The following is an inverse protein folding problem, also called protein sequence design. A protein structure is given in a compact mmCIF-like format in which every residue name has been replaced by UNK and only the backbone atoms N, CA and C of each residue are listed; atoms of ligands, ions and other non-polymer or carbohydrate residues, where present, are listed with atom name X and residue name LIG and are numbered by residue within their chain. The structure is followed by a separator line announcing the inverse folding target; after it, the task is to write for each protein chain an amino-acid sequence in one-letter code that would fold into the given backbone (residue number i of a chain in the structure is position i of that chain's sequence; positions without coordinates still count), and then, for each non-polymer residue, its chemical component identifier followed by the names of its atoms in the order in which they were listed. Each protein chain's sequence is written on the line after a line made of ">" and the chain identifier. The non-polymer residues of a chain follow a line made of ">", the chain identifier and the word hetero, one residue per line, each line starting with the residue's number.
data_IF_480720897874
#
_entry.id   IF_480720897874
#
_cell.length_a   1.000
_cell.length_b   1.000
_cell.length_c   1.000
_cell.angle_alpha   90.00
_cell.angle_beta   90.00
_cell.angle_gamma   90.00
#
_symmetry.space_group_name_H-M   'P 1'
#
loop_
_entity.id
_entity.type
_entity.pdbx_description
1 polymer ?
#
# COMPACT_ATOMS: atom_id res chain seq x y z
N UNK A 1 -1.49 9.71 20.76
CA UNK A 1 -1.81 11.25 19.81
C UNK A 1 -2.92 11.76 20.36
N UNK A 2 -2.79 13.20 20.68
CA UNK A 2 -4.14 13.79 21.15
C UNK A 2 -5.24 13.41 20.26
N UNK A 3 -6.68 13.44 20.70
CA UNK A 3 -7.58 13.60 19.76
C UNK A 3 -8.04 14.37 18.76
N UNK A 4 -7.50 14.86 18.12
CA UNK A 4 -8.26 15.56 16.48
C UNK A 4 -9.37 15.85 16.84
N UNK A 5 -10.06 16.77 16.50
CA UNK A 5 -11.19 16.99 16.36
C UNK A 5 -11.47 17.87 14.65
N UNK A 6 -12.63 17.62 14.10
CA UNK A 6 -12.48 18.28 12.87
C UNK A 6 -13.08 19.95 12.80
N UNK A 7 -13.23 20.03 13.97
CA UNK A 7 -13.95 21.46 14.33
C UNK A 7 -12.96 22.20 14.10
N UNK A 8 -11.07 21.97 13.98
CA UNK A 8 -9.71 22.50 13.64
C UNK A 8 -9.88 23.08 12.43
N UNK A 9 -10.45 22.31 11.84
CA UNK A 9 -10.76 23.19 10.19
C UNK A 9 -11.44 23.41 9.63
N UNK A 10 -11.12 24.63 9.13
CA UNK A 10 -12.46 25.35 8.23
C UNK A 10 -13.62 24.88 7.67
N UNK A 11 -14.61 26.08 7.63
CA UNK A 11 -15.91 25.41 7.11
C UNK A 11 -15.54 24.81 5.63
N UNK A 12 -14.74 25.59 4.67
CA UNK A 12 -14.22 24.93 3.56
C UNK A 12 -13.55 24.16 3.34
N UNK A 13 -12.09 23.86 4.16
CA UNK A 13 -11.60 22.40 3.92
C UNK A 13 -12.91 21.15 4.72
N UNK A 14 -13.65 21.29 5.69
CA UNK A 14 -14.42 20.35 5.72
C UNK A 14 -15.93 20.55 4.95
N UNK A 15 -15.69 21.08 3.92
CA UNK A 15 -16.65 20.98 2.78
C UNK A 15 -16.40 20.07 1.93
N UNK A 16 -15.01 19.56 1.41
CA UNK A 16 -14.67 19.07 0.83
C UNK A 16 -15.12 17.58 0.76
N UNK A 17 -14.83 16.67 -0.28
CA UNK A 17 -15.72 15.40 -0.09
C UNK A 17 -14.71 14.34 -0.97
N UNK A 18 -14.28 13.02 -0.77
CA UNK A 18 -13.85 12.27 -1.09
C UNK A 18 -15.06 10.96 -1.41
N UNK A 19 -15.79 10.40 -0.96
CA UNK A 19 -16.42 9.59 -1.25
C UNK A 19 -17.95 10.02 -1.49
N UNK A 20 -19.14 9.90 -2.25
CA UNK A 20 -21.02 9.94 -2.21
C UNK A 20 -21.15 8.76 -1.34
N UNK A 21 -21.87 9.10 -0.49
CA UNK A 21 -23.19 7.98 -0.02
C UNK A 21 -24.29 7.72 -0.47
N UNK A 22 -25.03 7.37 -0.08
CA UNK A 22 -26.78 7.65 -0.24
C UNK A 22 -27.42 8.67 -0.15
N UNK A 23 -27.00 9.71 -0.14
CA UNK A 23 -27.79 11.12 -0.15
C UNK A 23 -27.67 11.84 1.27
N UNK A 24 -27.21 11.04 2.41
CA UNK A 24 -27.41 11.49 3.33
C UNK A 24 -26.30 11.08 4.19
N UNK A 25 -25.42 10.23 3.89
CA UNK A 25 -24.15 9.92 4.11
C UNK A 25 -23.05 10.02 3.19
N UNK A 26 -22.04 10.77 3.74
CA UNK A 26 -20.61 10.43 2.44
C UNK A 26 -19.03 10.90 3.16
N UNK A 27 -18.18 10.87 2.49
CA UNK A 27 -16.68 10.66 3.46
C UNK A 27 -15.97 12.30 2.90
N UNK A 28 -15.95 12.67 4.31
CA UNK A 28 -14.85 14.43 4.14
C UNK A 28 -13.83 13.75 3.73
N UNK A 29 -13.78 15.07 2.54
CA UNK A 29 -12.26 14.54 2.00
C UNK A 29 -10.75 14.51 3.09
N UNK A 30 -10.87 15.49 4.37
CA UNK A 30 -9.64 15.18 5.12
C UNK A 30 -10.24 13.65 5.95
N UNK A 31 -10.91 13.54 6.80
CA UNK A 31 -11.31 11.88 6.99
C UNK A 31 -10.86 10.75 6.27
N UNK A 32 -10.90 11.13 4.82
CA UNK A 32 -10.01 9.70 4.16
C UNK A 32 -8.56 10.28 3.96
N UNK A 33 -8.23 11.22 3.93
CA UNK A 33 -6.80 11.35 4.27
C UNK A 33 -6.56 11.40 5.33
N UNK A 34 -6.60 11.36 6.34
CA UNK A 34 -6.54 10.74 7.90
C UNK A 34 -6.37 9.62 7.76
N UNK A 35 -7.64 8.72 7.48
CA UNK A 35 -7.73 7.42 7.00
C UNK A 35 -6.58 6.59 6.28
N UNK A 36 -6.33 7.62 5.20
CA UNK A 36 -5.33 6.81 4.32
C UNK A 36 -3.59 6.70 5.13
N UNK A 37 -3.54 7.98 5.62
CA UNK A 37 -2.26 8.06 6.47
C UNK A 37 -1.98 7.34 7.31
N UNK A 38 -2.98 7.37 8.52
CA UNK A 38 -2.70 6.41 9.65
C UNK A 38 -2.69 4.27 9.03
N UNK A 39 -3.52 4.31 8.29
CA UNK A 39 -3.24 2.59 7.11
C UNK A 39 -2.25 2.62 6.86
N UNK A 40 -1.31 3.91 6.20
CA UNK A 40 -0.11 3.88 5.91
C UNK A 40 0.97 3.59 6.62
N UNK A 41 0.65 4.14 7.80
CA UNK A 41 1.50 3.69 9.26
C UNK A 41 1.35 2.45 10.09
N UNK A 42 0.11 1.89 9.99
CA UNK A 42 -0.05 0.42 9.86
C UNK A 42 0.51 -0.74 8.86
N UNK A 43 0.29 -0.37 7.48
CA UNK A 43 1.44 -0.97 6.67
C UNK A 43 2.09 -0.65 7.40
N UNK A 44 3.38 0.15 7.36
CA UNK A 44 4.85 -0.16 7.67
C UNK A 44 5.10 -0.90 8.57
N UNK A 45 3.97 -0.68 9.94
CA UNK A 45 4.73 -1.19 10.96
C UNK A 45 4.63 -2.88 11.41
N UNK A 46 3.46 -3.25 10.64
CA UNK A 46 2.73 -4.18 10.64
C UNK A 46 2.40 -5.34 9.71
N UNK A 47 2.80 -4.59 8.17
CA UNK A 47 2.81 -5.51 7.56
C UNK A 47 4.41 -5.56 6.14
N UNK A 48 4.97 -4.10 6.09
CA UNK A 48 6.03 -3.97 5.43
C UNK A 48 6.95 -4.71 6.15
N UNK A 49 8.04 -5.62 5.23
CA UNK A 49 9.50 -6.77 6.15
C UNK A 49 10.21 -5.71 5.91
N UNK A 50 11.01 -6.35 7.00
CA UNK A 50 12.36 -5.62 7.07
C UNK A 50 13.24 -5.02 6.16
N UNK A 51 13.37 -6.01 5.46
CA UNK A 51 14.22 -6.04 3.91
C UNK A 51 13.41 -5.00 3.16
N UNK A 52 12.31 -4.75 2.83
CA UNK A 52 11.66 -3.55 2.29
C UNK A 52 11.92 -2.29 3.20
N UNK A 53 12.04 -1.93 4.57
CA UNK A 53 11.94 -0.85 5.14
C UNK A 53 13.16 -0.50 4.99
N UNK A 54 14.08 -1.38 5.18
CA UNK A 54 15.35 -1.29 4.92
C UNK A 54 16.35 -0.67 3.61
N UNK A 55 15.44 -1.14 2.51
CA UNK A 55 15.78 -0.81 0.92
C UNK A 55 15.25 0.88 0.70
N UNK A 56 14.35 1.12 1.20
CA UNK A 56 13.66 2.23 1.25
C UNK A 56 14.24 3.50 2.32
N UNK A 57 14.75 2.90 3.24
CA UNK A 57 15.60 4.06 4.23
C UNK A 57 17.10 4.38 3.69
N UNK A 58 17.69 2.98 3.18
CA UNK A 58 18.96 3.22 2.47
C UNK A 58 19.07 3.93 1.52
N UNK A 59 17.83 3.96 0.68
CA UNK A 59 17.68 4.63 -1.21
C UNK A 59 17.04 6.06 -0.60
N UNK A 60 16.71 6.58 0.13
CA UNK A 60 15.97 7.81 0.77
C UNK A 60 17.10 8.59 1.60
N UNK A 61 17.96 7.58 2.20
CA UNK A 61 19.07 8.07 2.97
C UNK A 61 17.90 8.85 4.91
N UNK A 62 16.45 8.13 4.85
CA UNK A 62 15.85 8.18 5.88
C UNK A 62 16.00 7.62 6.52
N UNK A 63 15.92 7.46 8.36
CA UNK A 63 15.43 6.52 9.30
C UNK A 63 14.38 5.99 8.99
N UNK A 64 14.40 5.15 9.71
CA UNK A 64 12.76 4.07 9.55
C UNK A 64 11.78 4.44 9.93
N UNK A 65 11.98 5.13 11.42
CA UNK A 65 10.18 6.52 11.10
C UNK A 65 10.38 7.65 10.21
N UNK A 66 11.71 8.07 9.76
CA UNK A 66 11.06 9.09 9.02
C UNK A 66 11.08 8.18 7.75
N UNK A 67 10.71 7.22 7.13
CA UNK A 67 9.97 6.83 5.90
C UNK A 67 8.88 6.27 6.37
N UNK A 68 8.31 6.10 7.74
CA UNK A 68 6.89 5.85 8.05
C UNK A 68 5.95 7.52 7.74
N UNK A 69 6.77 8.52 8.60
CA UNK A 69 6.42 9.46 8.51
C UNK A 69 5.90 10.02 6.90
N UNK A 70 6.99 9.92 5.95
CA UNK A 70 6.97 10.10 5.06
C UNK A 70 5.58 9.23 4.09
N UNK A 71 5.85 8.11 4.28
CA UNK A 71 4.44 7.25 3.78
C UNK A 71 2.93 7.80 4.18
N UNK A 72 3.18 7.93 5.13
CA UNK A 72 1.79 8.80 6.03
C UNK A 72 1.24 9.65 5.57
N UNK A 73 2.29 10.62 4.84
CA UNK A 73 2.04 11.98 4.52
C UNK A 73 1.71 11.49 3.35
N UNK A 74 2.23 10.88 2.16
CA UNK A 74 2.09 10.19 0.73
C UNK A 74 0.62 9.57 0.96
N UNK A 75 0.18 9.18 1.85
CA UNK A 75 -0.59 8.36 1.77
C UNK A 75 -2.08 8.80 2.29
N UNK A 76 -1.90 9.95 2.90
CA UNK A 76 -2.76 10.80 3.03
C UNK A 76 -2.91 11.78 2.06
N UNK A 77 -1.88 12.63 1.55
CA UNK A 77 -2.05 13.52 0.86
C UNK A 77 -2.29 12.87 -1.17
N UNK A 78 -2.17 12.05 -1.09
CA UNK A 78 -2.60 11.05 -2.40
C UNK A 78 -4.27 11.73 -3.26
N UNK A 79 -4.66 12.20 -2.62
CA UNK A 79 -6.13 12.24 -3.16
C UNK A 79 -6.64 13.97 -3.26
N UNK A 80 -5.14 15.06 -2.72
CA UNK A 80 -5.70 15.91 -2.15
C UNK A 80 -6.27 16.98 -3.66
N UNK A 81 -6.31 16.51 -4.64
CA UNK A 81 -6.52 16.86 -5.94
C UNK A 81 -8.38 16.53 -6.19
N UNK A 82 -8.66 15.87 -5.29
CA UNK A 82 -10.66 15.83 -5.03
C UNK A 82 -10.66 17.27 -4.59
N UNK A 83 -9.97 18.29 -3.95
CA UNK A 83 -10.24 19.54 -3.88
C UNK A 83 -10.07 20.00 -4.82
N UNK A 84 -10.38 19.85 -6.15
CA UNK A 84 -10.48 20.61 -7.16
C UNK A 84 -12.04 20.82 -7.92
N UNK A 85 -12.37 21.82 -8.44
CA UNK A 85 -13.86 22.30 -9.09
C UNK A 85 -13.98 21.16 -9.89
N UNK A 86 -13.55 20.50 -10.80
CA UNK A 86 -13.86 19.04 -11.86
C UNK A 86 -14.33 18.23 -11.12
N UNK A 87 -13.68 17.81 -9.67
CA UNK A 87 -14.03 17.21 -8.92
C UNK A 87 -15.59 17.05 -7.48
N UNK A 88 -14.94 18.40 -7.25
CA UNK A 88 -15.98 18.98 -6.83
C UNK A 88 -17.76 18.88 -7.61
N UNK A 89 -17.41 18.82 -9.04
CA UNK A 89 -18.81 19.08 -9.37
C UNK A 89 -19.20 17.87 -10.34
N UNK A 90 -18.56 16.53 -10.13
CA UNK A 90 -18.83 15.27 -11.00
C UNK A 90 -19.71 14.76 -10.77
N UNK A 91 -20.92 15.36 -9.94
CA UNK A 91 -22.08 14.88 -9.68
C UNK A 91 -23.51 15.79 -9.91
N UNK A 92 -22.86 17.02 -9.67
CA UNK A 92 -23.80 18.36 -10.17
C UNK A 92 -25.08 17.53 -11.15
N UNK A 93 -24.93 17.14 -12.24
CA UNK A 93 -25.44 16.38 -13.36
C UNK A 93 -27.01 15.37 -12.48
N UNK A 94 -26.34 15.00 -11.24
CA UNK A 94 -27.45 14.14 -10.31
C UNK A 94 -28.05 15.34 -9.84
N UNK A 95 -29.50 15.72 -9.83
CA UNK A 95 -29.82 16.52 -8.63
C UNK A 95 -30.08 16.07 -7.30
N UNK A 96 -30.55 15.00 -6.99
CA UNK A 96 -29.72 14.12 -5.73
C UNK A 96 -28.55 14.19 -4.76
N UNK A 97 -27.35 14.34 -5.63
CA UNK A 97 -26.08 14.56 -5.29
C UNK A 97 -25.94 16.28 -5.49
N UNK A 98 -26.41 17.15 -5.78
CA UNK A 98 -26.01 18.76 -6.16
C UNK A 98 -25.62 19.24 -4.63
N UNK A 99 -26.27 18.40 -3.44
CA UNK A 99 -25.87 19.05 -2.53
C UNK A 99 -23.67 19.25 -1.65
N UNK A 100 -23.14 18.55 -2.80
CA UNK A 100 -22.02 18.50 -2.13
C UNK A 100 -21.46 20.04 -2.83
N UNK A 101 -21.80 20.48 -4.15
CA UNK A 101 -21.32 21.68 -4.64
C UNK A 101 -22.04 22.36 -4.01
N UNK A 102 -23.34 22.43 -3.57
CA UNK A 102 -24.02 23.28 -3.04
C UNK A 102 -23.38 23.82 -1.38
N UNK A 103 -22.57 23.03 -0.77
CA UNK A 103 -22.25 22.54 0.56
C UNK A 103 -20.54 23.49 0.73
N UNK A 104 -19.94 23.29 -0.38
CA UNK A 104 -18.37 24.08 -0.91
C UNK A 104 -18.98 25.66 -1.26
N UNK A 105 -19.76 25.53 -2.31
CA UNK A 105 -20.28 27.42 -1.97
C UNK A 105 -20.66 27.70 -1.05
N UNK A 106 -21.54 27.37 -0.60
CA UNK A 106 -22.32 27.51 1.03
C UNK A 106 -20.96 27.77 2.45
N UNK A 107 -20.20 26.94 2.11
CA UNK A 107 -18.53 27.18 2.63
C UNK A 107 -17.60 28.83 2.33
N UNK A 108 -18.16 28.85 1.50
CA UNK A 108 -17.33 30.45 1.00
C UNK A 108 -16.02 30.24 -0.23
N UNK A 109 -16.24 28.93 -0.80
CA UNK A 109 -15.14 28.53 -1.76
C UNK A 109 -15.72 28.73 -3.16
N UNK A 110 -15.15 29.41 -4.03
CA UNK A 110 -16.38 29.75 -5.61
C UNK A 110 -15.81 28.35 -6.52
N UNK A 111 -17.39 28.00 -6.58
CA UNK A 111 -17.79 27.14 -7.34
C UNK A 111 -18.57 27.19 -8.45
N UNK A 112 -18.65 27.27 -9.24
CA UNK A 112 -19.64 27.84 -10.71
C UNK A 112 -20.92 26.07 -11.17
N UNK A 113 -21.84 26.08 -10.36
CA UNK A 113 -22.95 24.95 -10.86
C UNK A 113 -22.82 24.34 -11.84
N UNK A 114 -22.10 24.84 -13.41
CA UNK A 114 -22.29 23.64 -14.67
C UNK A 114 -21.02 23.02 -14.20
N UNK A 115 -20.90 22.07 -14.89
CA UNK A 115 -19.77 20.76 -15.13
C UNK A 115 -19.01 21.25 -16.43
N UNK A 116 -20.26 21.91 -17.35
CA UNK A 116 -19.63 21.84 -18.65
C UNK A 116 -18.83 22.98 -18.67
N UNK A 117 -18.44 23.61 -18.05
CA UNK A 117 -17.49 24.70 -17.71
C UNK A 117 -16.43 24.52 -17.26
N UNK A 118 -16.00 23.38 -16.13
CA UNK A 118 -15.09 23.10 -15.84
C UNK A 118 -13.72 22.00 -16.82
N UNK A 119 -13.09 22.42 -16.79
CA UNK A 119 -11.84 21.41 -17.55
C UNK A 119 -11.95 20.30 -16.69
N UNK A 120 -11.71 19.25 -17.79
CA UNK A 120 -11.55 17.87 -17.33
C UNK A 120 -10.25 17.47 -16.23
N UNK A 121 -9.92 17.09 -15.34
CA UNK A 121 -8.88 17.13 -14.79
C UNK A 121 -8.76 15.83 -13.46
N UNK A 122 -8.14 14.74 -13.68
CA UNK A 122 -7.81 13.38 -13.61
C UNK A 122 -7.28 13.98 -11.95
N UNK A 123 -8.08 13.44 -10.95
CA UNK A 123 -7.86 14.04 -9.21
C UNK A 123 -6.54 13.41 -9.03
N UNK A 124 -5.69 12.32 -9.62
CA UNK A 124 -4.16 12.06 -9.42
C UNK A 124 -3.76 13.28 -9.72
N UNK A 125 -3.91 13.40 -11.09
CA UNK A 125 -3.30 14.29 -11.89
C UNK A 125 -2.89 15.56 -11.36
N UNK A 126 -4.08 16.34 -10.78
CA UNK A 126 -4.26 17.07 -9.71
C UNK A 126 -3.59 17.68 -8.28
N UNK A 127 -3.00 16.17 -8.01
CA UNK A 127 -2.56 15.89 -6.43
C UNK A 127 -1.14 16.01 -7.04
N UNK A 128 -0.99 15.46 -8.15
CA UNK A 128 0.40 15.64 -8.38
C UNK A 128 0.75 17.35 -8.58
N UNK A 129 0.55 18.03 -9.36
CA UNK A 129 0.21 19.07 -9.25
C UNK A 129 0.14 20.11 -8.34
N UNK A 130 -0.87 20.15 -7.64
CA UNK A 130 -1.23 20.81 -6.09
C UNK A 130 0.45 20.14 -5.06
N UNK A 131 0.26 19.35 -5.11
CA UNK A 131 1.39 19.19 -4.20
C UNK A 131 2.94 19.60 -4.87
N UNK A 132 3.20 19.52 -6.21
CA UNK A 132 5.14 20.15 -6.65
C UNK A 132 4.75 21.33 -6.43
N UNK A 133 3.44 22.30 -6.36
CA UNK A 133 3.67 23.83 -6.16
C UNK A 133 3.51 24.04 -4.67
N UNK A 134 2.88 23.22 -4.12
CA UNK A 134 2.98 23.19 -2.49
C UNK A 134 4.44 23.13 -1.63
N UNK A 135 5.02 22.21 -2.48
CA UNK A 135 6.46 21.57 -2.22
C UNK A 135 7.10 22.58 -2.51
N UNK A 136 7.14 23.13 -3.34
CA UNK A 136 8.24 24.14 -4.29
C UNK A 136 7.79 25.84 -3.41
N UNK A 137 7.13 25.78 -2.96
CA UNK A 137 6.58 26.72 -2.05
C UNK A 137 7.38 27.23 -0.82
N UNK A 138 6.95 25.73 0.29
CA UNK A 138 7.11 25.85 1.18
C UNK A 138 8.28 25.04 1.94
N UNK A 139 8.98 24.06 0.92
CA UNK A 139 10.29 23.68 1.43
C UNK A 139 11.55 23.77 0.59
N UNK A 140 11.45 24.95 -0.42
CA UNK A 140 12.60 25.49 -1.05
C UNK A 140 12.79 23.67 -2.14
N UNK A 141 11.89 22.88 -2.29
CA UNK A 141 11.53 22.19 -3.41
C UNK A 141 12.53 22.92 -5.03
N UNK A 142 13.28 22.04 -5.96
CA UNK A 142 12.93 22.77 -7.09
C UNK A 142 11.46 21.69 -7.32
N UNK A 143 11.04 22.54 -8.38
CA UNK A 143 10.00 21.88 -9.16
C UNK A 143 10.25 20.56 -9.66
N UNK A 144 11.69 19.96 -10.07
CA UNK A 144 11.66 18.67 -10.56
C UNK A 144 11.57 17.96 -9.35
N UNK A 145 12.07 18.26 -8.37
CA UNK A 145 12.76 17.29 -6.99
C UNK A 145 10.77 17.57 -6.68
N UNK A 146 10.22 18.10 -6.46
CA UNK A 146 8.77 18.35 -6.13
C UNK A 146 7.84 17.25 -6.63
N UNK A 147 8.50 17.12 -8.46
CA UNK A 147 7.13 16.45 -9.18
C UNK A 147 7.96 15.28 -9.02
N UNK A 148 8.96 14.98 -8.51
CA UNK A 148 9.32 13.44 -8.06
C UNK A 148 8.91 12.59 -6.88
N UNK A 149 8.54 13.64 -6.19
CA UNK A 149 7.47 13.32 -4.88
C UNK A 149 6.27 13.15 -4.88
N UNK A 150 5.99 14.38 -5.75
CA UNK A 150 4.06 14.24 -5.97
C UNK A 150 3.80 13.32 -6.94
N UNK A 151 4.63 12.42 -7.84
CA UNK A 151 4.47 11.61 -8.75
C UNK A 151 4.17 10.54 -8.06
N UNK A 152 4.24 10.40 -6.53
CA UNK A 152 3.35 9.19 -6.22
C UNK A 152 1.39 9.53 -6.27
N UNK A 153 1.51 10.41 -5.83
CA UNK A 153 -0.05 10.88 -6.10
C UNK A 153 -0.49 10.98 -7.01
N UNK A 154 0.11 11.10 -8.15
CA UNK A 154 -0.33 11.46 -9.73
C UNK A 154 -0.39 9.70 -10.07
N UNK A 155 0.67 9.06 -9.26
CA UNK A 155 0.66 7.60 -9.55
C UNK A 155 -0.52 6.20 -9.20
N UNK A 156 -1.02 6.98 -8.03
CA UNK A 156 -2.13 6.18 -7.36
C UNK A 156 -3.38 5.12 -8.26
N UNK A 157 -3.21 5.22 -8.91
CA UNK A 157 -4.28 4.61 -9.36
C UNK A 157 -3.57 4.07 -10.38
N UNK A 158 -2.48 3.51 -10.63
CA UNK A 158 -1.67 2.33 -11.21
C UNK A 158 -0.71 2.67 -12.08
N UNK A 159 -1.23 4.16 -12.53
CA UNK A 159 -0.63 4.50 -13.74
C UNK A 159 -0.01 6.55 -13.66
N UNK A 160 1.44 6.70 -13.74
CA UNK A 160 0.99 8.05 -13.78
C UNK A 160 0.87 9.17 -15.06
N UNK A 161 0.56 10.20 -14.72
CA UNK A 161 0.04 10.85 -15.82
C UNK A 161 1.19 11.27 -17.05
N UNK A 162 1.52 10.74 -18.41
CA UNK A 162 2.67 10.55 -19.19
C UNK A 162 2.03 11.89 -20.23
N UNK A 163 0.95 12.28 -20.68
CA UNK A 163 0.70 13.19 -21.24
C UNK A 163 1.55 14.49 -20.81
N UNK A 164 2.03 14.86 -21.32
CA UNK A 164 2.65 16.67 -21.34
C UNK A 164 1.84 17.61 -21.66
N UNK A 165 0.70 17.46 -22.47
CA UNK A 165 -0.02 18.33 -22.61
C UNK A 165 -1.09 18.53 -21.80
N UNK A 166 -1.43 17.72 -21.33
CA UNK A 166 -2.57 17.65 -20.21
C UNK A 166 -1.93 18.22 -19.25
N UNK A 167 -0.71 17.80 -18.58
CA UNK A 167 -0.21 18.54 -17.42
C UNK A 167 0.29 19.94 -17.55
N UNK A 168 0.43 20.14 -18.57
CA UNK A 168 0.83 21.74 -18.77
C UNK A 168 -0.90 22.95 -18.65
N UNK A 169 -1.87 22.17 -19.73
CA UNK A 169 -3.16 22.35 -19.49
C UNK A 169 -3.86 22.57 -17.86
N UNK A 170 -3.36 21.39 -17.31
CA UNK A 170 -4.06 21.22 -15.53
C UNK A 170 -3.67 22.06 -15.08
N UNK A 171 -1.72 22.44 -15.27
CA UNK A 171 -1.11 23.58 -14.27
C UNK A 171 -1.66 24.27 -14.37
N UNK A 172 -2.21 24.94 -15.89
CA UNK A 172 -2.62 26.19 -16.20
C UNK A 172 -3.81 26.53 -15.43
N UNK A 173 -5.13 25.53 -15.56
CA UNK A 173 -6.22 26.18 -15.05
C UNK A 173 -6.20 26.05 -13.58
N UNK A 174 -5.24 24.97 -12.82
CA UNK A 174 -4.80 24.81 -11.86
C UNK A 174 -4.18 26.09 -11.02
N UNK A 175 -3.67 26.52 -11.37
CA UNK A 175 -2.94 27.67 -11.09
C UNK A 175 -3.67 29.48 -11.63
N UNK A 176 -5.16 29.31 -12.03
CA UNK A 176 -5.99 30.42 -12.16
C UNK A 176 -7.23 30.25 -11.24
N UNK A 177 -7.05 29.32 -10.50
CA UNK A 177 -8.00 29.12 -9.34
C UNK A 177 -8.14 30.37 -8.15
N UNK A 178 -9.49 30.42 -7.50
CA UNK A 178 -9.63 31.78 -6.87
C UNK A 178 -8.80 31.46 -5.69
N UNK A 179 -7.99 32.63 -4.49
CA UNK A 179 -7.43 32.07 -3.20
C UNK A 179 -8.22 30.99 -2.45
N UNK A 180 -9.17 31.29 -1.97
CA UNK A 180 -9.91 30.31 -1.04
C UNK A 180 -9.67 28.60 -1.45
N UNK A 181 -9.07 28.33 -2.97
CA UNK A 181 -9.20 26.90 -3.41
C UNK A 181 -7.19 26.51 -2.68
N UNK A 182 -6.58 27.60 -3.01
CA UNK A 182 -5.34 27.49 -2.38
C UNK A 182 -5.47 27.83 -0.88
N UNK A 183 -5.88 28.27 -0.22
CA UNK A 183 -6.14 28.34 1.33
C UNK A 183 -6.92 26.64 1.80
N UNK A 184 -7.62 26.31 1.04
CA UNK A 184 -7.89 24.96 1.23
C UNK A 184 -7.00 23.87 1.14
N UNK A 185 -6.12 24.21 0.29
CA UNK A 185 -4.48 22.90 -0.35
C UNK A 185 -4.06 23.14 0.66
N UNK A 186 -3.81 24.19 1.31
CA UNK A 186 -2.15 24.58 2.37
C UNK A 186 -2.95 23.91 3.24
N UNK A 187 -3.78 24.68 3.97
CA UNK A 187 -4.89 23.95 5.54
C UNK A 187 -4.79 22.78 5.71
N UNK A 188 -5.11 21.95 4.52
CA UNK A 188 -5.30 19.72 4.24
C UNK A 188 -3.90 19.55 3.92
N UNK A 189 -2.83 20.11 3.27
CA UNK A 189 -1.36 19.74 3.10
C UNK A 189 -0.71 19.98 4.40
N UNK A 190 -1.00 21.09 5.28
CA UNK A 190 -0.38 21.78 6.01
C UNK A 190 -1.20 20.64 7.71
N UNK A 191 -2.40 20.07 7.36
CA UNK A 191 -2.73 19.52 8.98
C UNK A 191 -1.99 17.92 8.76
N UNK A 192 -1.62 17.37 7.21
CA UNK A 192 -1.54 15.87 7.28
C UNK A 192 0.33 16.42 7.66
N UNK A 193 0.95 17.12 7.17
CA UNK A 193 2.00 17.73 7.62
C UNK A 193 2.12 17.39 9.01
N UNK A 194 1.67 18.03 9.25
CA UNK A 194 1.58 18.34 11.21
C UNK A 194 1.19 17.32 12.08
N UNK A 195 0.17 16.34 11.31
CA UNK A 195 -0.16 15.10 11.74
C UNK A 195 0.74 14.03 11.94
N UNK A 196 1.13 13.84 10.66
CA UNK A 196 2.57 12.72 10.21
C UNK A 196 3.88 12.77 10.78
N UNK A 197 3.67 14.21 11.04
CA UNK A 197 5.46 14.49 11.41
C UNK A 197 6.07 15.48 10.25
N UNK A 198 5.74 14.96 9.25
CA UNK A 198 7.01 14.99 8.41
C UNK A 198 7.20 16.31 7.39
N UNK A 199 7.32 17.57 8.37
CA UNK A 199 8.07 18.62 8.02
C UNK A 199 9.53 18.03 8.03
N UNK A 200 10.39 18.06 9.46
CA UNK A 200 11.75 17.35 9.06
C UNK A 200 12.01 16.43 7.82
N UNK A 201 11.52 15.95 7.98
CA UNK A 201 11.47 14.49 6.34
C UNK A 201 11.21 15.53 5.23
N UNK A 202 10.52 16.38 5.23
CA UNK A 202 10.35 17.22 3.54
C UNK A 202 10.96 17.50 3.50
N UNK A 203 12.05 19.06 4.45
CA UNK A 203 13.43 19.27 4.62
C UNK A 203 14.56 18.57 3.93
N UNK A 204 14.73 17.39 4.83
CA UNK A 204 15.83 16.61 4.27
C UNK A 204 15.44 15.91 3.25
N UNK A 205 14.47 15.94 2.66
CA UNK A 205 14.38 15.46 1.22
C UNK A 205 14.79 16.23 0.13
N UNK A 206 14.25 17.33 0.52
CA UNK A 206 14.75 19.09 -0.02
C UNK A 206 15.80 18.91 -0.52
N UNK A 207 16.60 19.20 0.55
CA UNK A 207 18.12 19.33 0.79
C UNK A 207 18.75 18.48 -0.01
N UNK A 208 18.83 17.28 -0.32
CA UNK A 208 19.07 16.15 -1.45
C UNK A 208 18.80 16.93 -2.69
N UNK A 209 18.54 17.66 -3.17
CA UNK A 209 18.41 18.33 -4.30
C UNK A 209 18.02 17.36 -5.70
N UNK A 210 18.83 17.19 -6.33
CA UNK A 210 18.76 16.26 -8.00
C UNK A 210 18.21 14.85 -7.48
N UNK A 211 19.14 14.52 -6.50
CA UNK A 211 18.18 13.45 -5.73
C UNK A 211 17.03 13.30 -4.60
N UNK A 212 16.04 13.69 -4.88
CA UNK A 212 15.01 13.73 -3.43
C UNK A 212 14.35 12.33 -3.49
N UNK A 213 13.96 11.85 -4.73
CA UNK A 213 13.79 10.42 -4.00
C UNK A 213 14.39 9.73 -5.99
N UNK A 214 14.10 8.68 -5.91
CA UNK A 214 15.03 7.64 -6.86
C UNK A 214 13.49 6.66 -7.30
N UNK A 215 13.82 6.32 -8.52
CA UNK A 215 13.17 5.68 -9.29
C UNK A 215 11.99 4.56 -8.34
N UNK A 216 12.87 3.58 -7.92
CA UNK A 216 13.16 2.87 -7.10
C UNK A 216 11.81 3.17 -5.91
N UNK A 217 12.44 3.83 -5.25
CA UNK A 217 11.74 4.46 -4.16
C UNK A 217 10.52 5.04 -4.20
N UNK A 218 10.02 5.68 -5.24
CA UNK A 218 8.42 6.19 -5.89
C UNK A 218 8.10 5.15 -6.22
N UNK A 219 8.30 3.67 -6.93
CA UNK A 219 7.28 2.55 -7.57
C UNK A 219 7.20 1.55 -6.23
N UNK A 220 8.01 2.33 -5.40
CA UNK A 220 8.05 0.96 -3.66
C UNK A 220 6.99 1.65 -2.84
N UNK A 221 6.79 2.87 -2.88
CA UNK A 221 6.10 3.67 -2.03
C UNK A 221 4.65 4.09 -2.37
N UNK A 222 4.69 4.19 -4.06
CA UNK A 222 3.29 3.73 -4.94
C UNK A 222 2.78 2.48 -4.82
N UNK A 223 3.22 1.80 -4.57
CA UNK A 223 2.27 0.14 -3.80
C UNK A 223 1.80 0.49 -2.53
N UNK A 224 2.78 0.73 -1.49
CA UNK A 224 1.99 0.95 -0.01
C UNK A 224 1.12 1.88 -0.41
N UNK A 225 1.15 3.18 -1.36
CA UNK A 225 0.15 4.20 -0.86
C UNK A 225 -0.98 3.53 -1.68
N UNK A 226 -0.95 2.64 -2.79
CA UNK A 226 -2.24 1.99 -3.68
C UNK A 226 -2.74 1.30 -2.52
N UNK A 227 -2.24 0.84 -1.67
CA UNK A 227 -2.58 -0.04 -0.46
C UNK A 227 -3.23 0.20 0.29
N UNK A 228 -2.76 1.45 1.03
CA UNK A 228 -3.73 2.13 2.02
C UNK A 228 -4.56 2.88 1.25
N UNK A 229 -4.46 3.23 0.43
CA UNK A 229 -5.83 3.73 -0.38
C UNK A 229 -6.82 2.65 -0.59
N UNK A 230 -6.59 1.89 -1.08
CA UNK A 230 -7.48 0.73 -0.83
C UNK A 230 -8.29 0.30 0.13
N UNK A 231 -7.44 0.27 1.17
CA UNK A 231 -7.82 -0.25 2.88
C UNK A 231 -8.89 0.73 2.88
N UNK A 232 -8.42 2.31 3.26
CA UNK A 232 -9.22 3.26 3.64
C UNK A 232 -10.28 3.55 2.88
N UNK A 233 -10.50 2.92 1.58
CA UNK A 233 -11.59 3.00 0.77
C UNK A 233 -12.67 1.95 0.91
N UNK A 234 -12.12 1.11 1.33
CA UNK A 234 -13.57 -0.23 2.31
C UNK A 234 -14.64 0.75 2.76
N UNK A 235 -15.65 0.80 2.71
CA UNK A 235 -16.77 1.52 3.49
C UNK A 235 -17.55 0.41 4.78
N UNK A 236 -16.93 -1.05 4.57
CA UNK A 236 -17.18 -1.83 5.56
C UNK A 236 -16.05 -1.84 6.67
N UNK A 237 -14.74 -1.45 6.12
CA UNK A 237 -14.08 -1.25 7.42
C UNK A 237 -13.59 0.42 7.50
N UNK A 238 -14.20 1.40 6.74
CA UNK A 238 -14.20 2.63 7.31
C UNK A 238 -15.42 3.23 6.86
N UNK A 239 -16.39 3.25 7.67
CA UNK A 239 -17.72 3.15 7.36
C UNK A 239 -17.08 5.62 7.24
N UNK A 240 -18.90 5.93 6.32
CA UNK A 240 -18.74 6.83 6.14
C UNK A 240 -19.08 8.24 7.38
N UNK A 241 -18.61 9.34 7.15
CA UNK A 241 -18.47 9.94 8.09
C UNK A 241 -17.27 10.18 9.40
N UNK A 242 -17.57 11.32 10.24
CA UNK A 242 -16.66 11.16 11.23
C UNK A 242 -16.65 11.26 12.92
N UNK A 243 -17.85 10.74 13.13
CA UNK A 243 -18.42 10.35 14.21
C UNK A 243 -17.50 9.50 15.28
N UNK A 244 -16.63 8.86 14.78
CA UNK A 244 -15.75 7.90 15.50
C UNK A 244 -14.05 8.72 15.93
N UNK A 245 -13.74 8.27 17.25
CA UNK A 245 -12.59 8.79 17.55
C UNK A 245 -11.36 8.19 16.06
N UNK A 246 -10.30 8.44 15.66
CA UNK A 246 -9.41 8.30 14.82
C UNK A 246 -9.07 7.05 15.07
N UNK A 247 -8.37 6.77 16.52
CA UNK A 247 -7.61 5.75 16.83
C UNK A 247 -8.34 4.72 16.72
N UNK A 248 -9.93 4.54 17.58
CA UNK A 248 -10.91 3.45 17.31
C UNK A 248 -11.09 2.75 16.27
N UNK A 249 -11.39 4.48 14.94
CA UNK A 249 -11.72 3.95 13.71
C UNK A 249 -10.64 3.23 12.91
N UNK A 250 -9.61 3.96 13.14
CA UNK A 250 -7.97 2.86 12.03
C UNK A 250 -7.89 1.70 12.62
N UNK A 251 -7.98 1.13 14.32
CA UNK A 251 -7.96 0.02 14.68
C UNK A 251 -9.12 -0.93 14.09
N UNK A 252 -10.32 -0.38 14.18
CA UNK A 252 -11.51 -1.10 13.23
C UNK A 252 -11.40 -1.55 12.43
N UNK A 253 -11.16 -0.56 11.31
CA UNK A 253 -10.83 -0.56 10.00
C UNK A 253 -9.67 -1.84 9.66
N UNK A 254 -8.32 -1.73 10.02
CA UNK A 254 -7.08 -2.59 9.81
C UNK A 254 -7.62 -3.69 10.36
N UNK A 255 -8.18 -3.62 11.61
CA UNK A 255 -8.26 -5.20 12.03
C UNK A 255 -9.46 -5.92 11.36
N UNK A 256 -10.65 -5.22 10.86
CA UNK A 256 -11.63 -5.82 9.66
C UNK A 256 -10.79 -6.30 8.31
N UNK A 257 -9.85 -5.65 7.71
CA UNK A 257 -9.34 -5.71 6.96
C UNK A 257 -8.57 -7.57 7.27
N UNK A 258 -7.67 -7.69 8.62
CA UNK A 258 -7.31 -8.73 9.09
C UNK A 258 -6.22 -8.66 8.03
N UNK A 259 -4.76 -8.31 7.68
CA UNK A 259 -3.89 -8.56 6.83
C UNK A 259 -2.80 -9.39 7.71
N UNK A 260 -2.38 -10.31 6.88
CA UNK A 260 -1.68 -11.34 7.68
C UNK A 260 -0.24 -10.33 7.85
N UNK A 261 0.36 -10.15 8.76
CA UNK A 261 2.23 -10.07 8.78
C UNK A 261 3.06 -10.93 8.15
N UNK A 262 4.20 -10.15 7.98
CA UNK A 262 5.36 -10.82 7.01
C UNK A 262 5.72 -11.46 7.81
N UNK A 263 6.03 -12.72 7.29
CA UNK A 263 6.48 -14.20 7.33
C UNK A 263 7.61 -14.46 7.84
N UNK A 264 7.92 -14.96 9.11
CA UNK A 264 8.76 -14.91 9.86
C UNK A 264 9.02 -16.70 10.05
N UNK A 265 10.25 -17.13 9.52
CA UNK A 265 10.55 -18.52 8.73
C UNK A 265 10.63 -18.70 10.64
N UNK A 266 11.13 -19.97 10.64
CA UNK A 266 11.13 -20.69 12.30
C UNK A 266 12.62 -20.95 11.91
N UNK A 267 13.25 -21.56 13.41
CA UNK A 267 14.93 -21.50 13.46
C UNK A 267 15.50 -22.61 12.47
N UNK A 268 16.47 -22.28 11.82
CA UNK A 268 16.89 -23.28 11.22
C UNK A 268 18.25 -23.50 11.41
N UNK A 269 18.45 -24.09 12.63
CA UNK A 269 19.50 -24.66 13.26
C UNK A 269 20.39 -26.06 12.07
N UNK A 270 19.61 -27.07 11.74
CA UNK A 270 20.30 -28.04 10.75
C UNK A 270 19.50 -28.18 9.56
N UNK A 271 20.23 -28.14 8.41
CA UNK A 271 19.41 -28.17 6.83
C UNK A 271 18.32 -29.12 6.98
N UNK A 272 19.10 -30.40 7.11
CA UNK A 272 18.55 -32.23 7.21
C UNK A 272 17.20 -32.25 8.03
N UNK A 273 17.37 -31.88 9.36
CA UNK A 273 16.40 -32.33 10.03
C UNK A 273 15.60 -31.22 9.65
N UNK A 274 15.05 -29.51 9.22
CA UNK A 274 14.67 -28.52 8.99
C UNK A 274 13.73 -28.87 7.86
N UNK A 275 14.11 -29.61 6.62
CA UNK A 275 13.70 -30.40 5.45
C UNK A 275 13.09 -31.31 5.93
N UNK A 276 13.36 -32.26 6.44
CA UNK A 276 12.60 -33.16 7.31
C UNK A 276 11.17 -32.62 7.88
N UNK A 277 11.48 -32.09 8.22
CA UNK A 277 10.54 -31.33 8.94
C UNK A 277 9.44 -30.76 8.45
N UNK A 278 9.93 -29.92 7.75
CA UNK A 278 9.29 -28.49 6.24
C UNK A 278 8.63 -29.58 5.17
N UNK A 279 8.91 -31.02 5.02
CA UNK A 279 8.39 -31.79 3.83
C UNK A 279 8.03 -32.34 4.63
N UNK A 280 7.99 -32.93 5.78
CA UNK A 280 7.41 -34.40 6.09
C UNK A 280 7.89 -35.51 5.99
N UNK A 281 8.93 -35.46 5.52
CA UNK A 281 9.78 -37.10 4.51
C UNK A 281 10.14 -37.81 6.04
N UNK A 282 10.62 -39.05 5.60
CA UNK A 282 10.55 -40.25 6.47
C UNK A 282 12.26 -39.41 7.12
N UNK A 283 12.44 -40.44 8.44
CA UNK A 283 13.59 -40.17 9.58
C UNK A 283 15.11 -39.86 8.80
N UNK A 284 14.88 -41.26 8.18
CA UNK A 284 16.02 -41.06 7.68
C UNK A 284 16.18 -40.75 6.12
N UNK A 285 15.42 -39.70 5.45
CA UNK A 285 15.55 -39.40 4.41
C UNK A 285 16.58 -38.24 4.70
N UNK A 286 17.83 -37.94 3.65
CA UNK A 286 18.88 -36.90 3.48
C UNK A 286 18.50 -35.94 2.37
N UNK A 287 18.62 -35.09 2.48
CA UNK A 287 18.85 -33.79 1.77
C UNK A 287 19.41 -34.27 0.17
N UNK A 288 19.18 -34.33 -0.97
CA UNK A 288 19.83 -34.23 -2.00
C UNK A 288 20.80 -33.82 -2.09
N UNK A 289 21.72 -33.64 -3.01
CA UNK A 289 23.46 -32.90 -3.42
C UNK A 289 23.13 -31.45 -3.36
N UNK A 290 21.84 -31.59 -4.56
CA UNK A 290 21.48 -29.84 -5.31
C UNK A 290 20.82 -29.58 -3.64
N UNK A 291 19.90 -30.02 -3.10
CA UNK A 291 19.09 -29.61 -1.97
C UNK A 291 20.16 -28.96 -0.99
N UNK A 292 21.23 -29.95 -0.55
CA UNK A 292 22.10 -29.20 0.43
C UNK A 292 22.91 -28.31 0.16
N UNK A 293 23.45 -28.33 -1.06
CA UNK A 293 24.38 -27.38 -1.45
C UNK A 293 23.35 -25.73 -2.06
N UNK A 294 22.22 -25.85 -2.02
CA UNK A 294 21.54 -24.63 -2.15
C UNK A 294 21.24 -24.38 -0.48
N UNK A 295 21.14 -24.89 0.47
CA UNK A 295 20.60 -24.45 1.69
C UNK A 295 22.15 -24.21 2.28
N UNK A 296 22.99 -24.60 2.30
CA UNK A 296 24.50 -24.36 2.49
C UNK A 296 24.34 -23.10 1.94
N UNK A 297 24.83 -22.56 0.16
CA UNK A 297 24.95 -21.33 0.07
C UNK A 297 23.72 -19.76 0.73
N UNK A 298 22.95 -20.67 0.43
CA UNK A 298 21.82 -19.50 1.44
C UNK A 298 21.72 -19.29 2.44
N UNK A 299 22.46 -20.04 3.30
CA UNK A 299 22.61 -19.85 5.12
C UNK A 299 23.67 -19.00 5.41
N UNK A 300 24.78 -18.77 4.13
CA UNK A 300 25.69 -18.07 3.71
C UNK A 300 25.43 -16.26 3.34
N UNK A 301 24.60 -16.16 2.44
CA UNK A 301 23.96 -15.27 2.32
C UNK A 301 24.04 -13.92 3.17
N UNK A 302 24.58 -12.80 2.68
CA UNK A 302 24.29 -11.67 3.88
C UNK A 302 23.97 -10.54 2.96
N UNK A 303 23.65 -10.74 1.78
CA UNK A 303 23.23 -9.61 0.77
C UNK A 303 22.21 -10.20 0.09
N UNK A 304 20.94 -9.18 -0.66
CA UNK A 304 19.96 -9.56 -1.91
C UNK A 304 21.26 -10.73 -2.85
N UNK A 305 20.41 -11.91 -3.21
CA UNK A 305 21.60 -12.56 -3.45
C UNK A 305 20.59 -13.43 -5.09
N UNK A 306 21.22 -13.72 -6.05
CA UNK A 306 20.10 -14.68 -7.27
C UNK A 306 20.72 -16.28 -7.56
N UNK A 307 20.12 -17.04 -7.12
CA UNK A 307 20.44 -18.30 -7.48
C UNK A 307 19.97 -18.65 -8.78
N UNK A 308 21.11 -19.23 -9.66
CA UNK A 308 20.34 -20.05 -10.60
C UNK A 308 21.34 -21.79 -10.69
N UNK A 309 19.81 -22.68 -10.74
CA UNK A 309 20.05 -24.00 -10.12
C UNK A 309 19.69 -24.99 -11.17
N UNK A 310 20.72 -25.81 -11.98
CA UNK A 310 20.66 -26.60 -13.30
C UNK A 310 20.93 -27.75 -12.54
N UNK A 311 19.74 -28.71 -12.40
CA UNK A 311 19.73 -30.16 -11.89
C UNK A 311 18.80 -30.89 -12.44
N UNK A 312 18.59 -32.09 -13.31
CA UNK A 312 17.84 -33.19 -13.84
C UNK A 312 16.55 -32.55 -13.18
N UNK A 313 14.98 -33.22 -13.96
CA UNK A 313 13.89 -33.07 -13.00
C UNK A 313 13.61 -34.28 -12.20
N UNK A 314 12.93 -34.47 -11.31
CA UNK A 314 12.92 -35.14 -10.25
C UNK A 314 13.69 -35.04 -8.60
N UNK A 315 14.88 -33.79 -8.90
CA UNK A 315 15.90 -34.04 -7.91
C UNK A 315 15.35 -32.75 -6.73
N UNK A 316 14.22 -32.58 -6.89
CA UNK A 316 13.72 -31.68 -5.82
C UNK A 316 14.58 -30.06 -5.77
N UNK A 317 14.45 -29.57 -7.11
CA UNK A 317 14.70 -28.24 -7.01
C UNK A 317 13.59 -27.05 -6.23
N UNK A 318 12.27 -27.80 -6.25
CA UNK A 318 11.23 -27.22 -5.30
C UNK A 318 11.67 -26.94 -3.66
N UNK A 319 11.66 -27.95 -3.18
CA UNK A 319 12.26 -27.58 -1.63
C UNK A 319 13.63 -27.55 -1.10
N UNK A 320 14.45 -27.33 -2.44
CA UNK A 320 16.10 -26.70 -2.56
C UNK A 320 15.63 -24.86 -1.94
N UNK A 321 14.71 -24.44 -3.34
CA UNK A 321 14.36 -23.02 -3.62
C UNK A 321 13.50 -22.61 -2.19
N UNK A 322 12.74 -23.60 -1.61
CA UNK A 322 11.67 -22.63 -0.49
C UNK A 322 12.52 -23.39 0.74
N UNK A 323 13.68 -24.00 1.17
CA UNK A 323 14.20 -24.09 2.12
C UNK A 323 15.59 -23.01 1.93
N UNK A 324 15.81 -22.27 0.70
CA UNK A 324 16.79 -21.26 0.40
C UNK A 324 16.05 -20.07 0.59
N UNK A 325 14.27 -20.09 0.67
CA UNK A 325 13.69 -18.92 1.06
C UNK A 325 13.67 -18.55 2.47
N UNK A 326 13.71 -19.61 2.99
CA UNK A 326 13.43 -19.46 4.61
C UNK A 326 14.74 -18.65 4.94
N UNK A 327 15.80 -19.48 4.58
CA UNK A 327 17.63 -18.78 5.15
C UNK A 327 17.34 -17.27 4.82
N UNK A 328 17.04 -16.97 3.34
CA UNK A 328 17.44 -15.58 3.27
C UNK A 328 16.19 -14.65 3.77
N UNK A 329 14.72 -15.31 4.47
CA UNK A 329 14.16 -14.82 4.73
C UNK A 329 14.36 -14.12 6.42
N UNK A 330 15.29 -15.25 6.98
CA UNK A 330 15.42 -15.15 8.24
C UNK A 330 17.06 -14.16 8.64
N UNK A 331 17.68 -13.70 7.35
CA UNK A 331 18.81 -13.41 7.12
C UNK A 331 18.44 -12.29 6.87
N UNK A 332 17.55 -11.89 5.98
CA UNK A 332 17.37 -10.97 5.08
C UNK A 332 16.28 -9.95 5.57
N UNK A 333 15.54 -10.43 6.57
CA UNK A 333 13.99 -10.06 6.78
C UNK A 333 13.19 -9.96 5.96
N UNK A 334 13.31 -10.79 4.78
CA UNK A 334 11.79 -11.09 3.75
C UNK A 334 11.09 -11.80 4.12
N UNK A 335 10.01 -10.89 4.18
CA UNK A 335 8.65 -11.32 4.92
C UNK A 335 7.55 -12.21 4.07
N UNK A 336 8.01 -12.97 2.72
CA UNK A 336 7.15 -13.65 2.01
C UNK A 336 7.76 -14.29 0.28
N UNK A 337 7.01 -15.11 0.02
CA UNK A 337 7.31 -15.91 -1.30
C UNK A 337 6.46 -16.08 -2.19
N UNK A 338 7.14 -15.45 -3.17
CA UNK A 338 6.45 -15.87 -4.59
C UNK A 338 7.16 -17.02 -5.37
N UNK A 339 6.27 -17.12 -5.51
CA UNK A 339 6.37 -18.57 -6.47
C UNK A 339 6.17 -18.56 -8.10
N UNK A 340 6.91 -18.23 -8.42
CA UNK A 340 6.33 -18.00 -10.22
C UNK A 340 6.48 -19.83 -11.17
N UNK A 341 5.37 -20.43 -11.45
CA UNK A 341 5.38 -21.93 -12.14
C UNK A 341 5.19 -20.91 -13.79
N UNK A 342 5.03 -22.31 -14.62
CA UNK A 342 5.33 -21.48 -16.22
C UNK A 342 4.24 -21.55 -16.82
N UNK A 343 3.11 -22.49 -16.29
CA UNK A 343 1.98 -23.21 -16.75
C UNK A 343 0.80 -23.15 -15.52
N UNK A 344 -0.82 -22.77 -15.50
CA UNK A 344 -1.57 -22.92 -15.03
C UNK A 344 -1.72 -24.37 -14.22
N UNK A 345 -1.19 -25.53 -15.00
CA UNK A 345 -1.77 -27.08 -14.08
C UNK A 345 -0.01 -27.17 -13.42
N UNK A 346 0.43 -26.83 -13.67
CA UNK A 346 2.23 -27.06 -12.70
C UNK A 346 1.91 -25.83 -11.66
N UNK A 347 0.87 -24.74 -11.80
CA UNK A 347 0.63 -24.18 -10.20
C UNK A 347 0.03 -24.99 -9.52
N UNK A 348 -1.14 -25.02 -10.45
CA UNK A 348 -2.38 -26.11 -9.53
C UNK A 348 -1.52 -27.34 -8.24
N UNK A 349 -0.64 -28.30 -9.42
CA UNK A 349 0.47 -29.26 -8.88
C UNK A 349 1.25 -28.57 -7.69
N UNK A 350 1.76 -27.59 -7.56
CA UNK A 350 2.76 -27.08 -6.96
C UNK A 350 1.90 -26.15 -5.62
N UNK A 351 0.66 -25.94 -6.08
CA UNK A 351 -0.07 -25.78 -4.68
C UNK A 351 -0.50 -26.28 -4.24
N UNK A 352 -0.69 -27.48 -3.70
CA UNK A 352 -0.69 -28.41 -2.75
C UNK A 352 0.54 -28.67 -1.93
N UNK A 353 1.60 -28.79 -2.75
CA UNK A 353 3.20 -28.25 -1.93
C UNK A 353 3.72 -27.41 -1.10
N UNK A 354 3.15 -26.68 -2.20
CA UNK A 354 3.71 -25.37 -1.47
C UNK A 354 2.54 -25.26 -0.04
N UNK A 355 1.54 -24.92 -0.26
CA UNK A 355 0.57 -25.09 1.20
C UNK A 355 1.18 -26.38 2.07
N UNK A 356 1.68 -27.35 1.79
CA UNK A 356 2.04 -28.25 2.67
C UNK A 356 3.22 -27.76 3.60
N UNK A 357 3.63 -27.30 2.50
CA UNK A 357 5.46 -26.51 3.32
C UNK A 357 4.96 -25.01 4.52
N UNK A 358 4.21 -24.60 3.70
CA UNK A 358 3.90 -23.08 4.30
C UNK A 358 2.72 -23.42 5.65
N UNK A 359 2.53 -24.19 6.03
CA UNK A 359 1.98 -25.18 7.37
C UNK A 359 3.09 -25.32 8.18
N UNK A 360 3.86 -25.85 7.73
CA UNK A 360 4.97 -26.01 8.70
C UNK A 360 6.56 -25.41 8.72
N UNK A 361 6.31 -24.25 7.64
CA UNK A 361 6.99 -23.26 7.63
C UNK A 361 6.72 -21.77 8.50
N UNK A 362 5.35 -21.76 9.52
CA UNK A 362 5.12 -21.14 10.46
C UNK A 362 5.24 -21.55 11.96
N UNK A 363 5.41 -20.35 12.85
CA UNK A 363 5.13 -21.44 13.95
C UNK A 363 4.09 -21.84 14.32
N UNK A 364 3.36 -22.98 15.20
CA UNK A 364 2.16 -23.47 15.61
C UNK A 364 1.54 -22.45 16.36
N UNK A 365 0.19 -22.14 15.82
CA UNK A 365 -1.06 -20.95 15.69
C UNK A 365 -0.57 -19.70 14.88
N UNK A 366 0.56 -19.58 14.50
CA UNK A 366 0.35 -18.88 13.60
C UNK A 366 -0.09 -18.68 12.40
N UNK A 367 -0.42 -17.53 11.62
CA UNK A 367 -1.58 -17.62 10.02
C UNK A 367 -0.16 -17.68 8.87
N UNK A 368 -0.09 -18.21 8.23
CA UNK A 368 0.07 -18.05 7.03
C UNK A 368 -0.47 -17.68 6.21
N UNK A 369 -0.58 -16.57 5.14
CA UNK A 369 -2.04 -16.67 4.28
C UNK A 369 -0.63 -16.76 2.78
N UNK A 370 -1.90 -17.98 2.06
CA UNK A 370 -1.21 -18.11 0.72
C UNK A 370 -2.09 -16.94 -0.40
N UNK A 371 -2.14 -17.24 -1.89
CA UNK A 371 -2.43 -16.55 -2.82
C UNK A 371 -2.26 -17.39 -4.01
N UNK A 372 -2.96 -17.70 -5.06
CA UNK A 372 -3.18 -18.39 -6.30
C UNK A 372 -3.28 -17.57 -7.07
N UNK A 373 -2.46 -16.77 -7.73
CA UNK A 373 -2.63 -15.54 -8.86
C UNK A 373 -2.59 -16.22 -10.42
N UNK A 374 -3.79 -16.85 -10.78
CA UNK A 374 -4.18 -17.06 -11.63
C UNK A 374 -5.54 -17.23 -12.56
N UNK A 375 -6.36 -16.91 -13.66
CA UNK A 375 -7.50 -16.32 -14.02
C UNK A 375 -8.34 -17.61 -13.74
N UNK A 376 -8.10 -19.00 -13.19
CA UNK A 376 -8.85 -19.78 -12.83
C UNK A 376 -8.73 -20.23 -11.35
N UNK A 377 -7.74 -19.67 -10.54
CA UNK A 377 -7.39 -20.18 -8.73
C UNK A 377 -9.02 -20.45 -8.21
N UNK A 378 -9.72 -19.88 -8.87
CA UNK A 378 -11.50 -19.89 -7.78
C UNK A 378 -11.69 -21.54 -8.42
N UNK A 379 -11.27 -21.94 -9.30
CA UNK A 379 -11.60 -23.67 -9.76
C UNK A 379 -10.48 -24.81 -9.02
N UNK A 380 -9.75 -24.07 -8.42
CA UNK A 380 -9.04 -24.77 -7.30
C UNK A 380 -9.21 -25.31 -6.15
N UNK A 381 -9.71 -26.61 -6.00
CA UNK A 381 -10.42 -27.27 -4.68
C UNK A 381 -9.64 -27.04 -3.55
N UNK A 382 -8.29 -26.94 -3.40
CA UNK A 382 -7.47 -26.69 -1.95
C UNK A 382 -7.15 -25.32 -1.93
N UNK A 383 -7.75 -24.35 -2.82
CA UNK A 383 -7.41 -22.84 -3.09
C UNK A 383 -9.04 -22.63 -2.20
N UNK A 384 -9.86 -22.99 -2.78
CA UNK A 384 -11.71 -22.95 -2.46
C UNK A 384 -11.42 -22.90 -1.13
N UNK A 385 -10.61 -24.76 -0.61
CA UNK A 385 -11.07 -24.56 0.57
C UNK A 385 -10.33 -23.42 1.84
N UNK A 386 -9.04 -23.04 1.18
CA UNK A 386 -8.42 -22.25 2.28
C UNK A 386 -9.00 -20.88 2.48
N UNK A 387 -10.30 -20.58 1.53
CA UNK A 387 -11.58 -19.32 1.20
C UNK A 387 -12.66 -19.78 3.02
N UNK A 388 -12.79 -20.95 3.00
CA UNK A 388 -13.82 -21.33 4.10
C UNK A 388 -12.89 -22.14 5.25
N UNK A 389 -11.39 -21.92 5.37
CA UNK A 389 -11.59 -21.72 6.70
C UNK A 389 -11.53 -21.06 7.77
N UNK A 390 -12.24 -20.91 8.41
CA UNK A 390 -12.10 -20.03 9.85
C UNK A 390 -11.19 -19.95 10.81
N UNK A 391 -10.31 -19.43 11.28
CA UNK A 391 -9.30 -19.06 12.52
C UNK A 391 -10.00 -19.68 13.58
N UNK A 392 -8.61 -21.38 13.69
CA UNK A 392 -9.23 -21.77 15.29
C UNK A 392 -9.56 -23.63 15.00
N UNK A 393 -9.47 -24.01 13.89
CA UNK A 393 -9.92 -25.03 13.51
C UNK A 393 -8.89 -26.42 13.25
N UNK A 394 -7.25 -25.86 13.22
CA UNK A 394 -6.68 -27.23 13.34
C UNK A 394 -5.89 -27.34 13.90
N UNK A 395 -5.21 -28.64 14.27
CA UNK A 395 -3.70 -28.56 14.75
C UNK A 395 -2.76 -28.28 14.38
N UNK A 396 -2.13 -27.20 14.05
CA UNK A 396 -1.26 -26.83 13.31
C UNK A 396 -1.10 -25.13 13.44
N UNK A 397 0.03 -24.75 12.35
CA UNK A 397 -0.27 -23.36 12.23
C UNK A 397 -1.23 -23.10 11.02
N UNK A 398 -1.88 -21.85 10.80
CA UNK A 398 -3.39 -21.96 10.37
C UNK A 398 -2.85 -21.13 8.74
N UNK A 399 -3.15 -22.57 7.56
CA UNK A 399 -3.02 -21.11 6.26
C UNK A 399 -4.30 -20.84 6.07
N UNK A 400 -4.10 -19.65 5.49
CA UNK A 400 -5.77 -18.59 4.78
C UNK A 400 -5.51 -18.82 3.58
N UNK A 401 -6.21 -18.56 2.69
CA UNK A 401 -6.51 -17.85 1.88
C UNK A 401 -6.50 -15.92 2.20
N UNK A 402 -5.94 -15.84 1.28
CA UNK A 402 -5.58 -14.03 1.56
C UNK A 402 -7.08 -13.28 0.98
N UNK A 403 -7.70 -12.93 1.85
CA UNK A 403 -9.21 -12.55 1.90
C UNK A 403 -8.74 -10.83 1.09
N UNK A 404 -8.04 -10.17 1.26
CA UNK A 404 -7.48 -9.13 0.50
C UNK A 404 -7.88 -9.17 -0.72
N UNK A 405 -6.71 -10.06 -1.67
CA UNK A 405 -6.32 -10.18 -2.71
C UNK A 405 -7.25 -11.62 -3.93
N UNK A 406 -8.40 -11.80 -3.03
CA UNK A 406 -9.31 -12.24 -3.39
C UNK A 406 -10.43 -11.69 -4.16
N UNK A 407 -10.38 -9.95 -4.70
CA UNK A 407 -11.44 -9.24 -4.90
C UNK A 407 -10.90 -9.08 -6.39
N UNK A 408 -11.59 -8.44 -7.41
CA UNK A 408 -11.38 -8.03 -8.64
C UNK A 408 -10.02 -7.05 -8.62
N UNK A 409 -9.16 -6.53 -7.41
CA UNK A 409 -8.18 -5.69 -8.02
C UNK A 409 -7.44 -6.65 -7.32
N UNK A 410 -6.56 -7.50 -8.45
CA UNK A 410 -5.38 -8.05 -8.28
C UNK A 410 -4.07 -7.43 -8.63
N UNK A 411 -3.11 -7.64 -7.81
CA UNK A 411 -1.38 -7.17 -8.44
C UNK A 411 -1.30 -7.37 -9.94
#
# INVERSE_FOLDING_TARGET
>A
MESWKSSELSDAARSMWAKSGDGQSWMPLHQHMIDSAEVGGRLWDDWAPESLQRTLSSHTGLERDEVKALLQWLAGTHDIGKASKWFASQLDRRPEYAHYSTRISGAGVPLRKSVEDVHRIPHGTASGIIITEWLADHFQYTRQGAARVAAIADAHHGIPTTDTALLESAGFVLGDYQPEWFDVWDELLQLLTTRTCAEPVLHKIAARKKKTLSTQSQLLLTGLVIMADWIASNQEAFPLGTDSAQAARTDFGVNSIALTPPWRPLPLDDHGENMRDRFAWPAEAEPRPVQAALAGLAAEATEPTLFIVEAPTGEGKTEAALTAAEYLAARLGTGGVFFGAPTMSTSDALFTRISAWARRAVPQHDIASLFLGHSKAALNEDFAALRFSRIGESEGGNVIASQWLSGRKKG
#
